data_IF_036307734491
#
_entry.id   IF_036307734491
#
_cell.length_a   1.000
_cell.length_b   1.000
_cell.length_c   1.000
_cell.angle_alpha   90.00
_cell.angle_beta   90.00
_cell.angle_gamma   90.00
#
_symmetry.space_group_name_H-M   'P 1'
#
loop_
_entity.id
_entity.type
_entity.pdbx_description
1 polymer ?
#
# COMPACT_ATOMS: atom_id res chain seq x y z
N UNK A 1 9.27 2.08 10.15
CA UNK A 1 8.09 2.13 9.79
C UNK A 1 7.99 1.54 8.41
N UNK A 2 7.03 0.42 8.60
CA UNK A 2 7.31 -0.67 7.26
C UNK A 2 6.40 -0.04 5.84
N UNK A 3 7.01 -0.22 4.76
CA UNK A 3 6.86 0.22 3.94
C UNK A 3 7.25 -0.99 2.84
N UNK A 4 5.46 -1.08 1.99
CA UNK A 4 5.48 -2.11 1.02
C UNK A 4 6.64 -2.37 0.21
N UNK A 5 7.08 -3.62 -0.45
CA UNK A 5 8.05 -4.14 -0.95
C UNK A 5 7.73 -3.15 -2.65
N UNK A 6 8.99 -3.85 -3.49
CA UNK A 6 9.38 -2.81 -4.70
C UNK A 6 8.21 -3.63 -5.56
N UNK A 7 7.86 -4.89 -5.76
CA UNK A 7 6.86 -5.29 -6.33
C UNK A 7 5.61 -5.05 -6.37
N UNK A 8 5.35 -4.81 -5.02
CA UNK A 8 3.58 -4.32 -4.29
C UNK A 8 3.53 -3.26 -4.62
N UNK A 9 4.81 -2.14 -4.55
CA UNK A 9 4.35 -0.20 -4.79
C UNK A 9 4.78 -0.82 -6.41
N UNK A 10 4.87 -1.59 -7.12
CA UNK A 10 5.13 -1.14 -8.77
C UNK A 10 3.17 -1.46 -9.35
N UNK A 11 2.78 -2.67 -8.44
CA UNK A 11 1.53 -2.76 -8.59
C UNK A 11 0.30 -1.97 -8.11
N UNK A 12 0.73 -1.31 -7.26
CA UNK A 12 -0.07 0.03 -6.56
C UNK A 12 -0.14 1.06 -7.42
N UNK A 13 1.12 1.29 -7.76
CA UNK A 13 0.98 2.18 -9.03
C UNK A 13 0.08 1.92 -10.37
N UNK A 14 0.35 0.81 -11.31
CA UNK A 14 -0.71 0.07 -11.89
C UNK A 14 -2.16 0.29 -11.56
N UNK A 15 -2.39 0.41 -10.51
CA UNK A 15 -3.54 0.20 -9.57
C UNK A 15 -4.02 1.29 -9.64
N UNK A 16 -3.46 2.91 -9.46
CA UNK A 16 -3.69 3.97 -9.37
C UNK A 16 -3.67 4.40 -8.02
N UNK A 17 -2.45 3.85 -7.44
CA UNK A 17 -2.53 4.65 -5.92
C UNK A 17 -1.79 5.62 -6.78
N UNK A 18 -2.64 6.99 -5.41
CA UNK A 18 -1.48 8.28 -5.70
C UNK A 18 -1.57 9.16 -4.40
N UNK A 19 -1.62 8.55 -3.34
CA UNK A 19 -1.25 8.65 -2.26
C UNK A 19 0.12 9.52 -1.62
N UNK A 20 0.02 10.48 -0.80
CA UNK A 20 1.53 10.34 -0.48
C UNK A 20 2.30 9.85 -0.21
N UNK A 21 3.27 9.20 0.23
CA UNK A 21 4.56 8.75 0.22
C UNK A 21 6.00 9.38 0.96
N UNK A 22 6.30 8.78 2.34
CA UNK A 22 7.84 9.26 3.09
C UNK A 22 8.68 8.85 2.21
N UNK A 23 8.26 7.60 1.22
CA UNK A 23 9.63 7.16 0.41
C UNK A 23 9.62 6.69 -0.35
N UNK A 24 10.10 6.28 -1.83
CA UNK A 24 9.94 6.06 -3.31
C UNK A 24 11.22 4.77 -3.58
N UNK A 25 10.84 3.76 -4.48
CA UNK A 25 11.71 3.23 -4.74
C UNK A 25 12.30 3.64 -6.15
N UNK A 26 13.58 3.56 -6.82
CA UNK A 26 14.14 3.73 -8.08
C UNK A 26 13.54 2.69 -9.04
N UNK A 27 13.62 2.67 -10.26
CA UNK A 27 12.59 2.12 -10.92
C UNK A 27 13.69 0.42 -11.27
N UNK A 28 14.52 0.43 -11.00
CA UNK A 28 15.72 -0.79 -11.01
C UNK A 28 15.20 -1.68 -9.74
N UNK A 29 14.16 -1.26 -8.87
CA UNK A 29 13.52 -1.76 -7.56
C UNK A 29 14.77 -2.24 -6.23
N UNK A 30 16.34 -1.66 -6.87
CA UNK A 30 17.23 -2.16 -6.31
C UNK A 30 17.56 -1.27 -4.43
N UNK A 31 17.30 0.19 -4.83
CA UNK A 31 17.14 1.39 -4.01
C UNK A 31 16.21 1.98 -3.34
N UNK A 32 15.49 1.80 -2.06
CA UNK A 32 14.71 2.39 -1.35
C UNK A 32 15.04 3.90 -1.13
N UNK A 33 14.68 4.99 -1.12
CA UNK A 33 14.84 6.44 -0.76
C UNK A 33 14.05 7.16 0.08
N UNK A 34 14.16 7.67 1.07
CA UNK A 34 13.10 8.24 2.03
C UNK A 34 13.05 9.60 1.68
N UNK A 35 12.19 10.61 1.75
CA UNK A 35 12.03 12.22 1.52
C UNK A 35 12.50 12.80 2.31
N UNK A 36 13.87 13.35 1.72
CA UNK A 36 13.98 14.74 2.60
C UNK A 36 13.80 16.38 1.92
N UNK A 37 13.97 17.13 2.94
CA UNK A 37 13.86 18.38 2.01
C UNK A 37 14.54 19.58 2.84
N UNK A 38 14.97 20.38 2.42
CA UNK A 38 16.06 21.11 3.62
C UNK A 38 15.00 22.54 4.11
N UNK A 39 14.47 23.25 4.97
CA UNK A 39 13.60 24.46 5.61
C UNK A 39 14.59 25.18 6.58
N UNK A 40 15.07 26.46 5.95
CA UNK A 40 15.92 27.29 7.00
C UNK A 40 17.16 26.96 6.87
N UNK A 41 17.67 26.20 6.64
CA UNK A 41 19.25 25.67 6.35
C UNK A 41 19.52 24.39 7.16
N UNK A 42 17.75 23.27 7.74
CA UNK A 42 18.11 22.75 8.35
C UNK A 42 17.59 21.15 7.47
N UNK A 43 18.17 19.92 7.46
CA UNK A 43 16.90 19.16 6.64
C UNK A 43 16.19 18.46 7.55
N UNK A 44 14.77 18.53 6.67
CA UNK A 44 13.55 17.87 7.30
C UNK A 44 13.50 16.49 6.41
N UNK A 45 13.40 15.40 7.00
CA UNK A 45 13.10 14.26 7.00
C UNK A 45 11.77 13.62 7.00
N UNK A 46 11.41 12.35 6.15
CA UNK A 46 10.05 12.11 6.26
C UNK A 46 8.85 12.66 5.44
N UNK A 47 9.07 13.71 4.38
CA UNK A 47 8.10 14.60 4.19
C UNK A 47 7.73 13.70 2.92
N UNK A 48 6.73 13.81 2.68
CA UNK A 48 5.19 13.58 2.24
C UNK A 48 5.26 13.63 0.92
N UNK A 49 5.74 13.08 -0.13
CA UNK A 49 5.28 13.37 -1.81
C UNK A 49 4.57 12.40 -2.33
N UNK A 50 3.54 12.80 -3.12
CA UNK A 50 2.85 11.60 -4.28
C UNK A 50 4.03 11.66 -5.86
N UNK A 51 5.10 10.97 -6.03
CA UNK A 51 5.47 10.91 -7.49
C UNK A 51 4.54 9.99 -8.36
N UNK A 52 3.87 9.16 -7.88
CA UNK A 52 2.69 8.72 -9.39
C UNK A 52 2.01 9.26 -9.71
N UNK A 53 1.58 10.14 -8.90
CA UNK A 53 -0.01 11.08 -9.14
C UNK A 53 1.03 12.47 -10.74
N UNK A 54 2.49 12.70 -10.58
CA UNK A 54 2.57 13.29 -11.60
C UNK A 54 2.95 12.70 -13.05
N UNK A 55 2.91 14.06 -13.54
CA UNK A 55 2.70 13.81 -15.23
C UNK A 55 4.18 13.16 -15.31
N UNK A 56 4.39 12.53 -16.38
CA UNK A 56 5.83 11.86 -16.98
C UNK A 56 6.73 12.65 -17.27
N UNK A 57 6.03 14.06 -18.21
CA UNK A 57 6.95 14.77 -18.62
C UNK A 57 8.00 15.92 -16.90
N UNK A 58 7.49 15.66 -16.04
CA UNK A 58 7.51 16.49 -14.76
C UNK A 58 8.62 15.82 -14.20
N UNK A 59 9.02 14.13 -14.72
CA UNK A 59 9.57 13.45 -13.56
C UNK A 59 11.07 13.18 -14.95
N UNK A 60 12.00 13.80 -13.90
CA UNK A 60 13.49 13.15 -14.58
C UNK A 60 14.11 11.80 -14.86
N UNK A 61 13.33 11.02 -13.67
CA UNK A 61 13.77 9.77 -13.03
C UNK A 61 12.63 9.24 -12.52
N UNK A 62 11.74 8.30 -13.05
CA UNK A 62 10.48 7.63 -12.67
C UNK A 62 10.28 7.29 -11.58
N UNK A 63 10.13 7.72 -10.15
CA UNK A 63 10.06 6.91 -8.98
C UNK A 63 9.03 6.63 -8.63
N UNK A 64 9.07 5.52 -7.89
CA UNK A 64 7.58 4.89 -7.54
C UNK A 64 7.67 4.60 -6.20
N UNK A 65 6.37 5.63 -5.78
CA UNK A 65 5.93 5.83 -4.31
C UNK A 65 5.60 4.71 -3.35
N UNK A 66 6.58 4.59 -2.34
CA UNK A 66 6.57 2.95 -1.62
C UNK A 66 5.73 3.54 -0.56
N UNK A 67 4.07 3.10 -0.18
CA UNK A 67 3.31 3.52 0.74
C UNK A 67 3.59 2.66 2.01
N UNK A 68 3.42 2.76 3.40
CA UNK A 68 3.04 2.06 4.77
C UNK A 68 2.49 1.05 4.13
N UNK A 69 2.34 0.08 4.72
CA UNK A 69 0.93 -1.15 5.14
C UNK A 69 -0.55 0.11 5.21
N UNK A 70 -0.13 0.45 6.04
CA UNK A 70 -1.28 0.85 6.53
C UNK A 70 -2.35 2.15 5.63
N UNK A 71 -1.04 2.69 4.92
CA UNK A 71 -1.85 3.54 4.23
C UNK A 71 -2.44 2.72 2.80
N UNK A 72 -1.68 1.44 2.28
CA UNK A 72 -2.47 0.67 1.28
C UNK A 72 -3.84 0.25 1.64
N UNK A 73 -3.87 -0.51 3.48
CA UNK A 73 -5.21 -1.00 3.80
C UNK A 73 -6.24 0.20 3.98
N UNK A 74 -5.71 1.82 4.31
CA UNK A 74 -6.75 2.54 3.96
C UNK A 74 -7.23 2.57 2.56
N UNK A 75 -6.42 3.38 1.60
CA UNK A 75 -6.71 2.98 0.47
C UNK A 75 -7.71 2.16 -0.42
N UNK A 76 -7.13 0.99 -0.05
CA UNK A 76 -8.05 -0.24 -0.27
C UNK A 76 -9.48 -0.19 0.40
N UNK A 77 -9.64 0.12 1.40
CA UNK A 77 -10.82 0.46 2.03
C UNK A 77 -12.16 1.71 1.51
N UNK A 78 -11.35 3.07 1.14
CA UNK A 78 -11.58 4.05 0.93
C UNK A 78 -11.89 4.40 -0.81
N UNK A 79 -11.09 4.09 -1.79
CA UNK A 79 -11.27 3.81 -2.87
C UNK A 79 -11.70 2.60 -3.46
N UNK A 80 -11.75 1.50 -3.18
CA UNK A 80 -11.83 0.22 -3.55
C UNK A 80 -12.66 -0.41 -3.26
N UNK A 81 -13.50 -0.02 -1.88
CA UNK A 81 -14.63 -0.52 -1.12
C UNK A 81 -14.22 -1.54 -0.61
N UNK A 82 -12.44 -2.19 -0.46
CA UNK A 82 -12.51 -3.95 -0.05
C UNK A 82 -11.59 -3.51 1.58
N UNK A 83 -12.01 -3.78 2.38
CA UNK A 83 -11.96 -4.22 4.20
C UNK A 83 -11.01 -5.17 4.31
N UNK A 84 -9.52 -5.39 4.39
CA UNK A 84 -8.78 -5.98 5.03
C UNK A 84 -9.02 -6.58 6.59
N UNK A 85 -9.49 -7.85 6.76
CA UNK A 85 -9.27 -8.10 8.32
C UNK A 85 -7.98 -8.82 8.69
N UNK A 86 -7.40 -8.41 9.01
CA UNK A 86 -5.98 -9.02 9.53
C UNK A 86 -6.76 -9.91 11.33
N UNK A 87 -6.38 -10.77 11.36
CA UNK A 87 -6.91 -11.35 12.95
C UNK A 87 -5.70 -12.51 12.82
N UNK A 88 -5.77 -12.90 14.24
CA UNK A 88 -4.59 -13.76 15.30
C UNK A 88 -5.61 -15.25 15.54
N UNK A 89 -4.97 -16.16 14.88
CA UNK A 89 -5.45 -17.45 15.76
C UNK A 89 -4.42 -18.12 16.40
N UNK A 90 -4.22 -19.61 16.87
CA UNK A 90 -3.31 -20.35 17.45
C UNK A 90 -1.98 -20.50 16.80
N UNK A 91 -2.97 -20.84 15.33
CA UNK A 91 -1.49 -21.14 14.41
C UNK A 91 -0.81 -19.74 13.62
N UNK A 92 -1.28 -18.48 14.11
CA UNK A 92 -0.60 -17.41 13.09
C UNK A 92 -1.48 -16.42 12.63
N UNK A 93 -1.75 -15.39 12.06
CA UNK A 93 -2.01 -14.22 11.68
C UNK A 93 -2.66 -14.86 9.93
N UNK A 94 -4.27 -14.60 10.09
CA UNK A 94 -4.76 -14.79 8.53
C UNK A 94 -5.41 -13.71 8.31
N UNK A 95 -6.07 -13.73 6.84
CA UNK A 95 -6.86 -12.62 6.29
C UNK A 95 -7.78 -13.06 5.50
N UNK A 96 -9.35 -12.04 5.87
CA UNK A 96 -9.70 -12.01 5.14
C UNK A 96 -10.63 -10.86 4.50
N UNK A 97 -10.64 -10.45 3.19
CA UNK A 97 -10.94 -9.78 2.49
C UNK A 97 -12.68 -9.37 2.25
N UNK A 98 -13.20 -7.99 2.32
CA UNK A 98 -14.97 -8.24 2.55
C UNK A 98 -14.91 -7.03 1.52
N UNK A 99 -15.91 -7.12 0.56
CA UNK A 99 -16.62 -5.80 0.04
C UNK A 99 -17.27 -5.32 0.57
N UNK A 100 -16.83 -4.13 0.54
CA UNK A 100 -17.97 -2.87 1.23
C UNK A 100 -18.84 -1.89 0.44
N UNK A 101 -20.02 -1.74 0.65
CA UNK A 101 -20.56 -0.29 -0.29
C UNK A 101 -20.85 0.54 0.85
N UNK A 102 -19.99 0.96 1.93
CA UNK A 102 -19.91 2.05 2.51
C UNK A 102 -20.32 3.32 2.15
N UNK A 103 -20.98 4.40 2.44
CA UNK A 103 -22.02 4.14 3.42
C UNK A 103 -23.54 3.67 2.89
N UNK A 104 -23.74 3.09 1.96
CA UNK A 104 -24.62 3.29 1.71
C UNK A 104 -25.28 1.97 2.18
N UNK A 105 -25.01 0.86 2.32
CA UNK A 105 -25.22 -0.48 2.87
C UNK A 105 -24.18 -0.89 4.02
N UNK A 106 -24.47 -1.36 4.77
CA UNK A 106 -23.59 -1.80 6.01
C UNK A 106 -23.40 -3.16 6.46
N UNK A 107 -23.75 -3.73 5.30
CA UNK A 107 -22.85 -5.24 5.15
C UNK A 107 -22.57 -5.38 4.26
N UNK A 108 -21.38 -6.64 4.24
CA UNK A 108 -20.77 -6.55 2.93
C UNK A 108 -21.36 -7.54 1.96
N UNK A 109 -21.09 -7.16 0.60
CA UNK A 109 -21.23 -7.93 -0.55
C UNK A 109 -20.91 -9.41 -0.69
N UNK A 110 -19.79 -9.15 -0.39
CA UNK A 110 -18.57 -10.62 -1.17
C UNK A 110 -17.50 -10.78 0.33
N UNK A 111 -17.21 -11.73 0.23
CA UNK A 111 -15.85 -11.83 1.27
C UNK A 111 -14.61 -13.02 0.30
N UNK A 112 -13.66 -12.95 0.73
CA UNK A 112 -12.28 -13.74 0.14
C UNK A 112 -12.03 -14.07 1.67
N UNK A 113 -11.71 -15.60 1.66
CA UNK A 113 -10.40 -16.06 2.11
C UNK A 113 -9.12 -16.18 1.76
N UNK A 114 -8.37 -15.16 2.37
CA UNK A 114 -6.71 -15.04 1.41
C UNK A 114 -6.15 -16.58 2.33
N UNK A 115 -5.53 -16.80 1.97
CA UNK A 115 -5.05 -18.51 1.92
C UNK A 115 -3.27 -18.08 2.51
N UNK A 116 -3.51 -17.45 3.64
CA UNK A 116 -2.58 -16.83 4.07
C UNK A 116 -2.22 -17.33 6.02
N UNK A 117 -1.41 -17.30 6.28
CA UNK A 117 -0.96 -18.11 7.64
C UNK A 117 0.58 -17.52 7.71
N UNK A 118 0.44 -16.38 8.71
CA UNK A 118 2.13 -16.13 8.86
C UNK A 118 2.13 -16.27 10.50
N UNK A 119 3.53 -15.75 11.10
CA UNK A 119 4.09 -15.73 12.08
C UNK A 119 3.81 -13.93 12.42
N UNK A 120 3.92 -13.27 11.47
CA UNK A 120 3.50 -11.62 11.74
C UNK A 120 2.07 -11.21 11.12
N UNK A 121 1.76 -9.90 11.80
CA UNK A 121 1.14 -9.41 11.12
C UNK A 121 0.97 -8.72 9.64
N UNK A 122 2.41 -8.26 9.55
CA UNK A 122 3.25 -7.80 8.20
C UNK A 122 3.04 -8.55 7.23
N UNK A 123 3.57 -9.45 7.33
CA UNK A 123 3.73 -10.33 6.31
C UNK A 123 2.23 -10.90 5.97
N UNK A 124 1.36 -11.38 6.78
CA UNK A 124 -0.20 -11.64 6.68
C UNK A 124 -0.21 -10.23 5.23
N UNK A 125 -0.50 -9.17 6.12
CA UNK A 125 -0.89 -7.44 5.37
C UNK A 125 -0.25 -8.01 4.17
N UNK A 126 1.06 -8.28 3.88
CA UNK A 126 1.42 -7.89 2.59
C UNK A 126 1.15 -9.05 1.39
N UNK A 127 0.85 -10.29 2.01
CA UNK A 127 0.65 -11.55 0.89
C UNK A 127 -1.28 -11.19 1.11
N UNK A 128 -1.78 -11.00 1.91
CA UNK A 128 -3.16 -10.44 1.53
C UNK A 128 -3.04 -9.21 -0.04
N UNK A 129 -2.46 -8.03 0.39
CA UNK A 129 -2.51 -6.48 -0.23
C UNK A 129 -1.91 -7.23 -1.89
N UNK A 130 -1.00 -8.28 -2.14
CA UNK A 130 -0.72 -9.09 -2.86
C UNK A 130 -1.73 -10.04 -3.51
N UNK A 131 -2.36 -10.65 -2.81
CA UNK A 131 -3.38 -10.95 -3.47
C UNK A 131 -4.65 -10.75 -3.71
N UNK A 132 -4.96 -9.34 -3.11
CA UNK A 132 -6.07 -8.24 -3.77
C UNK A 132 -5.61 -7.66 -5.06
N UNK A 133 -4.60 -7.51 -5.11
CA UNK A 133 -3.76 -6.84 -6.71
C UNK A 133 -4.07 -7.33 -7.23
N UNK A 134 -3.72 -8.72 -7.33
CA UNK A 134 -3.55 -9.93 -8.65
C UNK A 134 -4.80 -10.49 -8.62
N UNK A 135 -5.90 -9.97 -8.13
CA UNK A 135 -7.61 -10.74 -7.92
C UNK A 135 -8.35 -10.57 -8.20
N UNK A 136 -8.24 -9.14 -7.30
CA UNK A 136 -9.62 -7.98 -7.03
C UNK A 136 -9.94 -6.63 -8.39
N UNK A 137 -9.01 -6.35 -8.31
CA UNK A 137 -8.77 -5.23 -8.35
C UNK A 137 -7.76 -4.76 -10.04
#
# INVERSE_FOLDING_TARGET
>A
MDVCNFEIAKKLKDKGFNGKCVAQYYPSGSELVFNQTTFRGAIVEDCLYSHNSLPIECIGSVLIDAPTITQVLKWLREDKGLYVDISLCKKGYYAIVYETNFPDNKDYANSWNVDVLSDTYEQTALACIEYVLNNLI
#
